data_IF_036009733089
#
_entry.id   IF_036009733089
#
_cell.length_a   1.000
_cell.length_b   1.000
_cell.length_c   1.000
_cell.angle_alpha   90.00
_cell.angle_beta   90.00
_cell.angle_gamma   90.00
#
_symmetry.space_group_name_H-M   'P 1'
#
loop_
_entity.id
_entity.type
_entity.pdbx_description
1 polymer ?
#
# COMPACT_ATOMS: atom_id res chain seq x y z
N UNK A 1 17.31 -7.27 3.70
CA UNK A 1 15.90 -7.23 4.96
C UNK A 1 15.78 -5.68 5.48
N UNK A 2 14.27 -5.43 5.11
CA UNK A 2 13.99 -3.84 5.86
C UNK A 2 13.44 -4.23 7.36
N UNK A 3 14.32 -3.44 7.80
CA UNK A 3 14.36 -3.42 9.69
C UNK A 3 13.64 -1.90 9.77
N UNK A 4 12.46 -1.84 10.79
CA UNK A 4 12.07 -0.61 11.62
C UNK A 4 11.93 -1.32 13.03
N UNK A 5 12.82 -0.22 14.13
CA UNK A 5 12.79 -0.47 15.31
C UNK A 5 12.03 0.98 15.87
N UNK A 6 11.42 0.70 16.53
CA UNK A 6 9.91 1.66 17.43
C UNK A 6 10.05 3.03 16.64
N UNK A 7 9.50 3.20 15.03
CA UNK A 7 9.55 4.19 14.87
C UNK A 7 8.49 4.88 15.03
N UNK A 8 8.62 6.06 15.36
CA UNK A 8 7.61 7.37 15.95
C UNK A 8 7.68 8.37 15.32
N UNK A 9 6.19 8.95 14.55
CA UNK A 9 6.03 10.14 14.09
C UNK A 9 4.84 10.92 14.35
N UNK A 10 5.25 12.49 15.11
CA UNK A 10 4.57 13.00 15.56
C UNK A 10 4.89 14.45 14.72
N UNK A 11 3.59 14.68 14.20
CA UNK A 11 3.19 15.95 13.33
C UNK A 11 2.23 17.55 14.09
N UNK A 12 2.97 18.52 14.12
CA UNK A 12 2.76 19.91 14.83
C UNK A 12 2.39 19.83 16.94
N UNK A 13 3.45 18.81 16.97
CA UNK A 13 3.71 18.82 18.51
C UNK A 13 2.59 17.94 19.45
N UNK A 14 1.46 17.35 18.79
CA UNK A 14 0.11 17.14 18.90
C UNK A 14 -0.35 15.74 18.62
N UNK A 15 -0.20 15.48 17.37
CA UNK A 15 -0.82 14.71 16.10
C UNK A 15 0.29 13.64 16.09
N UNK A 16 0.42 12.36 16.80
CA UNK A 16 0.71 11.16 16.86
C UNK A 16 0.16 10.16 15.11
N UNK A 17 1.39 10.28 14.49
CA UNK A 17 1.05 9.67 13.39
C UNK A 17 1.55 8.32 13.51
N UNK A 18 2.66 8.17 14.01
CA UNK A 18 2.73 6.63 14.08
C UNK A 18 3.51 6.33 15.82
N UNK A 19 3.29 5.68 16.56
CA UNK A 19 4.02 5.17 17.75
C UNK A 19 4.66 4.03 17.96
N UNK A 20 6.10 4.03 17.96
CA UNK A 20 6.70 2.98 18.21
C UNK A 20 6.64 1.39 17.32
N UNK A 21 6.25 2.02 16.03
CA UNK A 21 6.39 1.13 14.95
C UNK A 21 7.76 0.17 14.70
N UNK A 22 7.36 -1.26 15.02
CA UNK A 22 8.37 -2.05 14.98
C UNK A 22 8.05 -3.42 13.88
N UNK A 23 8.64 -3.25 12.75
CA UNK A 23 8.20 -4.61 11.34
C UNK A 23 9.73 -4.71 10.83
N UNK A 24 10.11 -5.97 10.56
CA UNK A 24 10.90 -6.42 9.45
C UNK A 24 9.98 -7.20 8.39
N UNK A 25 10.91 -6.70 7.14
CA UNK A 25 10.05 -6.96 5.90
C UNK A 25 11.64 -7.99 5.32
N UNK A 26 11.31 -9.54 4.82
CA UNK A 26 12.33 -10.34 4.24
C UNK A 26 11.84 -9.89 2.88
N UNK A 27 13.24 -10.35 2.45
CA UNK A 27 13.20 -10.37 0.71
C UNK A 27 12.40 -11.42 0.15
N UNK A 28 11.46 -10.95 -0.84
CA UNK A 28 10.71 -11.71 -1.75
C UNK A 28 9.09 -11.98 -1.10
N UNK A 29 8.81 -11.04 0.26
CA UNK A 29 7.89 -10.96 0.78
C UNK A 29 6.53 -9.69 0.14
N UNK A 30 5.53 -10.02 -0.30
CA UNK A 30 4.52 -9.00 -0.53
C UNK A 30 3.44 -8.75 0.43
N UNK A 31 3.84 -8.04 1.46
CA UNK A 31 2.96 -7.08 2.43
C UNK A 31 1.90 -5.92 2.00
N UNK A 32 0.94 -6.73 2.82
CA UNK A 32 -0.03 -5.82 2.79
C UNK A 32 -0.48 -4.86 4.00
N UNK A 33 -0.12 -3.59 3.99
CA UNK A 33 -0.11 -2.95 5.13
C UNK A 33 -1.40 -2.04 5.30
N UNK A 34 -2.12 -2.91 5.60
CA UNK A 34 -3.34 -2.63 6.05
C UNK A 34 -3.73 -1.18 7.11
N UNK A 35 -5.10 -0.77 7.24
CA UNK A 35 -5.63 0.10 7.96
C UNK A 35 -6.58 1.44 7.76
N UNK A 36 -7.18 1.70 8.25
CA UNK A 36 -8.36 2.82 7.81
C UNK A 36 -7.30 4.42 7.48
N UNK A 37 -8.49 4.90 6.44
CA UNK A 37 -7.64 6.59 6.68
C UNK A 37 -7.16 7.29 7.78
N UNK A 38 -5.77 7.76 7.69
CA UNK A 38 -5.51 8.18 8.87
C UNK A 38 -4.53 7.35 10.03
N UNK A 39 -4.76 6.02 9.40
CA UNK A 39 -4.31 4.90 10.25
C UNK A 39 -2.22 5.21 10.45
N UNK A 40 -2.13 6.05 9.59
CA UNK A 40 -0.39 6.19 9.19
C UNK A 40 0.27 5.59 8.35
N UNK A 41 -0.30 5.01 7.39
CA UNK A 41 0.17 4.00 5.97
C UNK A 41 1.18 5.00 5.53
N UNK A 42 0.57 5.83 4.63
CA UNK A 42 1.20 6.84 3.82
C UNK A 42 2.47 7.34 4.64
N UNK A 43 2.28 7.91 5.94
CA UNK A 43 3.37 8.47 6.99
C UNK A 43 4.69 7.26 7.03
N UNK A 44 4.06 5.92 7.16
CA UNK A 44 5.09 4.66 7.64
C UNK A 44 5.87 4.65 6.46
N UNK A 45 5.33 4.62 5.48
CA UNK A 45 6.03 4.75 3.70
C UNK A 45 6.85 5.87 3.44
N UNK A 46 6.32 6.91 3.89
CA UNK A 46 7.62 8.07 3.79
C UNK A 46 8.81 8.28 4.55
N UNK A 47 8.42 7.75 5.80
CA UNK A 47 9.42 7.60 6.41
C UNK A 47 10.32 6.52 6.54
N UNK A 48 9.97 5.26 5.39
CA UNK A 48 10.70 4.18 4.92
C UNK A 48 12.14 4.81 4.26
N UNK A 49 11.08 5.82 2.96
CA UNK A 49 12.01 6.49 1.64
C UNK A 49 12.83 7.57 2.52
N UNK A 50 12.64 7.58 4.05
CA UNK A 50 13.66 9.08 4.00
C UNK A 50 13.22 10.21 3.93
N UNK A 51 11.87 10.55 3.62
CA UNK A 51 11.27 12.00 3.27
C UNK A 51 11.08 12.69 4.49
N UNK A 52 10.37 11.77 5.25
CA UNK A 52 9.67 12.18 6.55
C UNK A 52 10.83 12.26 7.66
N UNK A 53 11.17 12.45 8.72
CA UNK A 53 12.03 12.75 10.03
C UNK A 53 11.18 11.59 10.83
N UNK A 54 11.69 11.04 11.34
CA UNK A 54 11.00 10.39 12.87
C UNK A 54 11.82 10.05 13.84
N UNK A 55 11.87 8.87 14.63
CA UNK A 55 12.23 8.66 15.94
C UNK A 55 12.74 7.28 15.49
N UNK A 56 13.11 6.64 16.19
CA UNK A 56 13.69 5.05 16.37
C UNK A 56 14.47 4.93 15.17
N UNK A 57 14.62 4.01 14.46
CA UNK A 57 15.57 3.42 13.28
C UNK A 57 14.96 2.66 12.08
N UNK A 58 15.60 2.88 10.94
CA UNK A 58 15.03 2.32 9.76
C UNK A 58 16.33 1.86 9.09
N UNK A 59 16.43 0.60 8.31
CA UNK A 59 17.89 -0.09 8.45
C UNK A 59 17.16 -1.17 7.04
N UNK A 60 18.20 -0.77 5.95
CA UNK A 60 17.83 -1.80 4.86
C UNK A 60 19.45 -2.55 5.50
N UNK A 61 18.97 -4.02 5.82
CA UNK A 61 20.93 -4.71 5.45
C UNK A 61 21.21 -4.56 6.68
N UNK A 62 20.85 -4.04 7.87
CA UNK A 62 21.61 -3.38 8.84
C UNK A 62 22.08 -2.07 8.48
N UNK A 63 22.08 -1.54 7.27
CA UNK A 63 22.61 -0.04 7.41
C UNK A 63 21.17 1.54 7.10
N UNK A 64 21.70 2.13 7.35
CA UNK A 64 20.79 2.94 7.47
C UNK A 64 20.59 3.77 6.39
N UNK A 65 19.07 3.82 6.04
CA UNK A 65 18.35 4.40 4.73
C UNK A 65 19.19 6.07 4.56
N UNK A 66 19.94 5.83 3.07
CA UNK A 66 20.39 6.94 2.90
C UNK A 66 21.13 6.86 1.12
N UNK A 67 21.81 7.57 0.84
CA UNK A 67 22.51 7.74 -0.59
C UNK A 67 22.80 6.61 -1.04
N UNK A 68 23.41 6.02 -0.59
CA UNK A 68 24.20 4.59 -0.77
C UNK A 68 23.07 3.69 -0.63
N UNK A 69 22.24 3.38 -0.35
CA UNK A 69 21.12 2.05 -0.51
C UNK A 69 19.76 3.04 -1.36
N UNK A 70 19.66 3.86 -0.97
CA UNK A 70 17.86 4.56 -1.14
C UNK A 70 17.62 4.10 -3.02
N UNK A 71 18.36 3.55 -3.91
CA UNK A 71 18.39 3.56 -5.22
C UNK A 71 17.70 1.94 -5.38
N UNK A 72 18.01 1.54 -3.70
CA UNK A 72 16.98 -0.26 -3.74
C UNK A 72 15.84 -0.15 -3.33
N UNK A 73 14.97 1.27 -3.34
CA UNK A 73 14.12 1.81 -3.48
C UNK A 73 12.84 1.97 -3.96
N UNK A 74 11.97 1.81 -4.63
CA UNK A 74 10.87 2.56 -5.50
C UNK A 74 9.56 2.89 -4.78
N UNK A 75 9.29 3.93 -5.27
CA UNK A 75 8.01 4.68 -5.02
C UNK A 75 6.68 4.48 -5.49
N UNK A 76 5.85 4.42 -5.51
CA UNK A 76 4.50 5.14 -6.22
C UNK A 76 3.66 5.39 -5.10
N UNK A 77 2.82 6.48 -5.84
CA UNK A 77 1.77 7.21 -4.86
C UNK A 77 0.62 7.78 -5.44
N UNK A 78 -0.38 7.62 -4.88
CA UNK A 78 -1.56 8.67 -5.39
C UNK A 78 -1.31 9.84 -5.83
N UNK A 79 -0.45 10.57 -4.85
CA UNK A 79 -0.24 12.00 -4.56
C UNK A 79 0.74 12.73 -5.77
N UNK A 80 1.11 11.58 -6.75
CA UNK A 80 2.04 11.27 -8.27
C UNK A 80 3.32 12.23 -7.30
N UNK A 81 4.65 11.78 -7.72
CA UNK A 81 5.93 11.75 -8.18
C UNK A 81 6.56 12.38 -9.03
N UNK A 82 5.83 12.08 -10.28
CA UNK A 82 6.55 12.05 -11.42
C UNK A 82 6.71 13.71 -11.74
N UNK A 83 7.04 13.80 -12.94
CA UNK A 83 7.40 15.35 -13.92
C UNK A 83 5.69 15.17 -14.47
N UNK A 84 4.85 16.28 -14.09
CA UNK A 84 3.56 16.09 -15.12
C UNK A 84 3.39 16.65 -16.40
N UNK A 85 4.97 17.28 -16.88
CA UNK A 85 4.84 17.94 -18.50
C UNK A 85 5.25 16.94 -19.05
N UNK A 86 6.14 15.73 -18.58
CA UNK A 86 6.77 15.01 -18.82
C UNK A 86 5.55 13.58 -19.53
N UNK A 87 6.16 13.35 -20.61
CA UNK A 87 5.51 11.45 -21.11
C UNK A 87 6.32 10.90 -20.64
N UNK A 88 5.29 9.73 -20.50
CA UNK A 88 6.10 8.05 -20.47
C UNK A 88 7.09 7.90 -21.11
N UNK A 89 7.46 7.77 -22.11
CA UNK A 89 8.68 7.84 -22.73
C UNK A 89 9.98 8.77 -22.63
N UNK A 90 9.63 9.75 -22.09
CA UNK A 90 10.78 11.13 -21.39
C UNK A 90 11.10 10.35 -19.92
N UNK A 91 9.98 9.85 -18.77
CA UNK A 91 10.04 9.38 -18.06
C UNK A 91 11.17 8.20 -18.12
N UNK A 92 10.90 7.01 -18.96
CA UNK A 92 11.94 6.18 -19.39
C UNK A 92 13.51 6.32 -19.53
N UNK A 93 13.61 7.70 -20.61
CA UNK A 93 14.66 7.84 -20.78
C UNK A 93 15.12 8.21 -19.43
N UNK A 94 14.60 9.39 -18.66
CA UNK A 94 15.06 9.60 -17.41
C UNK A 94 15.54 8.47 -15.93
N UNK A 95 14.86 7.63 -16.43
CA UNK A 95 15.49 6.32 -15.32
C UNK A 95 16.38 5.60 -15.69
N UNK A 96 16.33 5.59 -17.51
CA UNK A 96 17.45 4.47 -18.08
C UNK A 96 18.81 5.28 -17.61
N UNK A 97 18.71 6.91 -17.36
CA UNK A 97 20.06 7.98 -17.27
C UNK A 97 20.26 7.15 -15.41
N UNK A 98 19.15 7.23 -14.65
CA UNK A 98 19.54 7.49 -13.35
C UNK A 98 19.30 6.01 -13.07
N UNK A 99 18.66 4.96 -12.95
CA UNK A 99 18.85 3.95 -12.52
C UNK A 99 19.46 3.14 -13.26
N UNK A 100 20.64 2.41 -13.11
CA UNK A 100 21.21 1.13 -13.88
C UNK A 100 20.75 -0.15 -13.77
N UNK A 101 19.65 -0.33 -13.36
CA UNK A 101 18.70 -1.85 -12.87
C UNK A 101 17.54 -1.42 -13.41
N UNK A 102 17.57 -0.63 -14.25
CA UNK A 102 16.25 -0.32 -14.84
C UNK A 102 15.55 -1.50 -15.87
N UNK A 103 14.16 -1.67 -15.39
CA UNK A 103 13.69 -2.86 -16.31
C UNK A 103 12.82 -2.68 -17.56
N UNK A 104 13.60 -2.25 -18.98
CA UNK A 104 13.51 -1.57 -19.80
C UNK A 104 11.93 -2.21 -20.38
N UNK A 105 12.88 -3.39 -21.10
CA UNK A 105 11.78 -4.55 -21.49
C UNK A 105 10.05 -5.05 -20.91
N UNK A 106 10.44 -4.87 -19.17
CA UNK A 106 9.39 -4.61 -18.37
C UNK A 106 8.27 -3.44 -18.50
N UNK A 107 8.76 -2.26 -19.07
CA UNK A 107 8.40 -0.68 -18.90
C UNK A 107 7.58 -1.33 -20.12
N UNK A 108 7.98 -1.23 -21.64
CA UNK A 108 7.73 -1.78 -22.49
C UNK A 108 6.22 -2.74 -22.65
N UNK A 109 6.28 -3.41 -21.99
CA UNK A 109 5.15 -4.93 -21.77
C UNK A 109 3.83 -4.26 -21.04
N UNK A 110 4.35 -3.52 -19.93
CA UNK A 110 2.88 -3.15 -18.91
C UNK A 110 2.48 -1.84 -19.96
N UNK A 111 3.25 -1.10 -20.08
CA UNK A 111 2.84 0.09 -21.52
C UNK A 111 1.78 -0.42 -22.18
N UNK A 112 1.84 -1.38 -22.85
CA UNK A 112 1.34 -2.04 -24.10
C UNK A 112 0.50 -3.33 -23.38
N UNK A 113 0.26 -3.66 -22.68
CA UNK A 113 -1.10 -4.64 -21.72
C UNK A 113 -1.97 -3.39 -21.44
N UNK A 114 -1.12 -2.36 -20.44
CA UNK A 114 -2.75 -1.53 -20.08
C UNK A 114 -3.31 -0.27 -21.55
N UNK A 115 -2.52 -0.39 -22.83
CA UNK A 115 -2.91 0.53 -23.59
C UNK A 115 -2.99 1.72 -23.56
N UNK A 116 -1.43 2.16 -22.59
CA UNK A 116 -1.12 3.21 -22.36
C UNK A 116 -0.57 4.10 -23.41
N UNK A 117 -0.86 5.59 -23.80
CA UNK A 117 -0.13 6.56 -24.73
C UNK A 117 1.41 6.82 -24.21
N UNK A 118 2.13 6.40 -24.63
CA UNK A 118 3.38 6.79 -24.64
C UNK A 118 3.99 8.26 -24.65
N UNK A 119 3.32 8.80 -25.63
CA UNK A 119 3.84 10.29 -26.25
C UNK A 119 3.11 11.15 -25.43
N UNK A 120 2.06 11.11 -24.99
CA UNK A 120 1.31 11.84 -24.54
C UNK A 120 1.63 12.61 -22.54
N UNK A 121 1.80 13.75 -22.41
CA UNK A 121 2.18 14.11 -21.20
C UNK A 121 0.98 13.31 -19.95
N UNK A 122 1.87 13.33 -19.09
CA UNK A 122 0.85 12.46 -17.38
C UNK A 122 0.14 13.49 -17.53
N UNK A 123 -0.01 15.58 -17.27
CA UNK A 123 -0.96 16.11 -16.87
C UNK A 123 -1.50 15.89 -17.87
N UNK A 124 -1.96 15.46 -19.08
CA UNK A 124 -3.01 14.84 -20.21
C UNK A 124 -3.72 14.36 -19.63
N UNK A 125 -3.74 12.89 -19.22
CA UNK A 125 -4.02 11.74 -18.89
C UNK A 125 -4.90 11.90 -17.71
N UNK A 126 -5.73 10.62 -17.69
CA UNK A 126 -7.00 10.26 -16.36
C UNK A 126 -6.06 10.08 -15.49
N UNK A 127 -6.86 10.19 -14.00
CA UNK A 127 -6.00 9.93 -12.96
C UNK A 127 -5.88 8.78 -13.06
N UNK A 128 -6.51 7.70 -13.14
CA UNK A 128 -6.40 6.33 -13.38
C UNK A 128 -4.88 5.96 -14.62
N UNK A 129 -4.50 6.71 -15.38
CA UNK A 129 -3.95 6.13 -16.54
C UNK A 129 -1.94 6.88 -15.48
N UNK A 130 -2.73 7.67 -15.18
CA UNK A 130 -1.34 8.63 -14.53
C UNK A 130 -0.64 7.57 -13.54
N UNK A 131 -2.12 7.16 -12.60
CA UNK A 131 -1.59 6.00 -11.43
C UNK A 131 -0.82 4.71 -11.90
N UNK A 132 -1.28 4.48 -12.78
CA UNK A 132 -1.37 3.15 -14.26
C UNK A 132 0.39 3.35 -14.30
N UNK A 133 0.79 4.66 -14.84
CA UNK A 133 2.15 4.90 -14.96
C UNK A 133 3.51 5.11 -14.04
N UNK A 134 2.54 6.15 -12.68
CA UNK A 134 3.21 5.83 -11.20
C UNK A 134 3.91 4.24 -11.14
N UNK A 135 2.93 3.79 -10.72
CA UNK A 135 3.14 2.43 -10.40
C UNK A 135 4.08 1.66 -11.29
N UNK A 136 4.18 1.80 -13.31
CA UNK A 136 4.53 1.00 -13.77
C UNK A 136 6.40 1.59 -13.38
N UNK A 137 6.46 2.64 -13.69
CA UNK A 137 7.76 3.81 -13.10
C UNK A 137 8.48 2.78 -11.84
N UNK A 138 7.95 2.48 -11.05
CA UNK A 138 8.15 2.20 -9.78
C UNK A 138 8.94 0.74 -9.63
N UNK A 139 7.53 -0.27 -10.75
CA UNK A 139 8.35 -1.60 -10.98
C UNK A 139 9.15 -1.91 -11.47
N UNK A 140 9.79 -0.81 -12.41
CA UNK A 140 10.69 -0.47 -13.58
C UNK A 140 11.93 -0.12 -13.37
N UNK A 141 11.91 0.83 -12.09
CA UNK A 141 13.18 1.12 -11.68
C UNK A 141 14.03 0.17 -10.91
N UNK A 142 13.84 -1.16 -11.22
CA UNK A 142 14.75 -1.95 -10.52
C UNK A 142 15.03 -2.14 -9.52
N UNK A 143 14.28 -1.81 -8.20
CA UNK A 143 14.65 -1.51 -6.73
C UNK A 143 14.51 -3.27 -5.57
N UNK A 144 14.57 -3.56 -5.13
CA UNK A 144 14.78 -4.23 -4.33
C UNK A 144 13.35 -4.85 -3.60
N UNK A 145 12.75 -3.17 -2.99
CA UNK A 145 11.78 -2.91 -2.79
C UNK A 145 10.57 -1.93 -3.21
N UNK A 146 10.07 -2.51 -3.24
CA UNK A 146 9.11 -1.30 -4.37
C UNK A 146 7.87 -1.05 -3.45
N UNK A 147 7.58 -0.01 -2.74
CA UNK A 147 6.46 0.94 -2.05
C UNK A 147 5.52 0.96 -3.01
N UNK A 148 4.30 1.11 -2.66
CA UNK A 148 3.08 1.28 -3.40
C UNK A 148 2.42 1.90 -2.29
N UNK A 149 1.60 2.96 -2.01
CA UNK A 149 0.68 4.09 -1.43
C UNK A 149 -0.13 3.81 -2.52
N UNK A 150 -1.52 3.60 -1.93
CA UNK A 150 -3.10 3.25 -2.47
C UNK A 150 -2.55 3.37 -3.93
N UNK A 151 -1.96 2.52 -4.53
CA UNK A 151 -1.71 2.48 -5.81
C UNK A 151 -3.13 2.14 -6.82
N UNK A 152 -4.09 1.38 -6.54
CA UNK A 152 -5.13 1.75 -7.26
C UNK A 152 -6.36 2.35 -6.91
N UNK A 153 -6.11 3.86 -6.23
CA UNK A 153 -7.10 4.72 -5.97
C UNK A 153 -7.64 5.32 -7.25
N UNK A 154 -8.73 5.46 -7.27
CA UNK A 154 -9.23 5.84 -8.65
C UNK A 154 -9.60 5.28 -10.09
N UNK A 155 -8.71 3.90 -9.66
CA UNK A 155 -9.30 2.53 -11.02
C UNK A 155 -10.63 1.77 -10.74
N UNK A 156 -10.89 1.32 -12.13
CA UNK A 156 -11.64 0.73 -12.08
C UNK A 156 -11.88 -1.11 -11.59
N UNK A 157 -12.87 -1.35 -10.33
CA UNK A 157 -12.48 -2.84 -10.21
C UNK A 157 -11.96 -3.85 -11.37
N UNK A 158 -12.55 -4.04 -12.16
CA UNK A 158 -11.52 -5.12 -13.11
C UNK A 158 -10.38 -4.90 -13.52
N UNK A 159 -9.73 -3.41 -13.83
CA UNK A 159 -8.44 -3.36 -14.31
C UNK A 159 -7.36 -3.54 -12.66
N UNK A 160 -7.86 -3.13 -11.99
CA UNK A 160 -7.58 -3.78 -10.57
C UNK A 160 -6.91 -5.23 -10.48
N UNK A 161 -7.61 -6.00 -10.61
CA UNK A 161 -7.82 -7.42 -10.42
C UNK A 161 -7.20 -7.95 -11.76
N UNK A 162 -7.07 -7.75 -12.87
CA UNK A 162 -6.07 -7.93 -13.84
C UNK A 162 -4.54 -6.89 -13.65
N UNK A 163 -4.66 -6.16 -13.09
CA UNK A 163 -2.92 -5.31 -12.72
C UNK A 163 -2.55 -6.28 -11.57
N UNK A 164 -2.91 -6.85 -10.73
CA UNK A 164 -2.85 -7.89 -9.50
C UNK A 164 -1.96 -9.03 -10.03
N UNK A 165 -2.77 -9.87 -10.76
CA UNK A 165 -2.18 -11.04 -11.51
C UNK A 165 -0.78 -10.58 -12.34
N UNK A 166 -1.09 -9.42 -13.18
CA UNK A 166 0.33 -8.98 -14.13
C UNK A 166 1.31 -8.70 -13.05
N UNK A 167 0.98 -8.23 -12.14
CA UNK A 167 2.04 -7.81 -10.65
C UNK A 167 2.52 -9.21 -10.35
N UNK A 168 1.74 -10.15 -9.63
CA UNK A 168 2.48 -11.53 -9.87
C UNK A 168 2.92 -12.33 -10.91
N UNK A 169 2.40 -11.95 -11.68
CA UNK A 169 3.09 -12.82 -12.87
C UNK A 169 5.02 -11.76 -13.53
N UNK A 170 5.42 -10.91 -12.96
CA UNK A 170 6.15 -9.99 -13.33
C UNK A 170 7.05 -9.84 -12.28
N UNK A 171 6.52 -9.96 -10.93
CA UNK A 171 7.63 -9.88 -9.84
C UNK A 171 8.65 -11.14 -9.64
N UNK A 172 9.99 -10.75 -9.33
CA UNK A 172 11.04 -11.42 -9.15
C UNK A 172 11.39 -12.09 -7.95
N UNK A 173 11.34 -13.11 -7.52
CA UNK A 173 11.39 -13.56 -6.60
C UNK A 173 12.14 -12.98 -5.21
N UNK A 174 13.19 -12.16 -5.54
CA UNK A 174 13.94 -11.48 -4.52
C UNK A 174 13.67 -10.11 -4.51
N UNK A 175 12.52 -9.38 -5.42
CA UNK A 175 11.53 -8.30 -5.17
C UNK A 175 10.43 -8.27 -4.09
N UNK A 176 10.53 -7.43 -3.55
CA UNK A 176 9.42 -7.25 -2.29
C UNK A 176 8.51 -5.98 -2.12
N UNK A 177 7.16 -6.17 -2.22
CA UNK A 177 6.44 -5.22 -1.94
C UNK A 177 5.97 -4.74 -1.21
N UNK A 178 5.93 -3.60 -0.56
CA UNK A 178 4.66 -3.51 0.77
C UNK A 178 3.70 -2.50 0.18
N UNK A 179 2.57 -2.76 -0.08
CA UNK A 179 1.02 -2.17 -0.81
C UNK A 179 0.48 -1.81 0.27
N UNK A 180 0.47 -0.56 0.29
CA UNK A 180 -1.14 0.01 1.50
C UNK A 180 -1.96 0.15 0.64
N UNK A 181 -3.10 -0.39 1.24
CA UNK A 181 -4.68 -0.24 0.81
C UNK A 181 -5.34 -0.41 2.12
N UNK A 182 -6.67 0.19 1.63
CA UNK A 182 -8.27 -0.04 2.85
C UNK A 182 -8.69 -1.11 1.95
N UNK A 183 -8.46 -1.67 0.81
CA UNK A 183 -9.43 -2.42 0.11
C UNK A 183 -9.21 -3.94 -0.08
N UNK A 184 -9.88 -4.20 1.49
CA UNK A 184 -9.28 -5.19 2.24
C UNK A 184 -9.47 -6.78 1.45
N UNK A 185 -11.14 -6.74 0.68
CA UNK A 185 -11.37 -7.92 -0.07
C UNK A 185 -10.65 -8.62 -1.49
N UNK A 186 -9.71 -7.78 -2.17
CA UNK A 186 -8.97 -7.49 -3.08
C UNK A 186 -7.72 -8.27 -2.73
N UNK A 187 -7.05 -8.14 -1.75
CA UNK A 187 -6.09 -8.29 -1.50
C UNK A 187 -5.63 -9.56 -1.00
N UNK A 188 -6.46 -10.38 -0.93
CA UNK A 188 -6.70 -11.97 0.04
C UNK A 188 -5.48 -12.90 -0.65
N UNK A 189 -5.67 -12.97 -2.45
CA UNK A 189 -4.93 -13.39 -2.90
C UNK A 189 -4.14 -12.74 -3.85
N UNK A 190 -3.39 -11.88 -3.00
CA UNK A 190 -1.86 -10.97 -3.72
C UNK A 190 -1.04 -10.91 -2.90
N UNK A 191 -1.34 -10.93 -1.47
CA UNK A 191 -0.21 -10.06 -0.76
C UNK A 191 0.27 -11.83 0.07
N UNK A 192 1.31 -12.36 0.15
CA UNK A 192 1.74 -12.94 1.26
C UNK A 192 1.82 -12.87 3.04
N UNK A 193 1.22 -11.34 3.54
CA UNK A 193 1.53 -11.01 4.78
C UNK A 193 0.42 -10.14 4.99
N UNK A 194 -0.28 -10.15 5.83
CA UNK A 194 -0.94 -9.32 6.64
C UNK A 194 -0.65 -8.16 7.42
N UNK A 195 -0.42 -6.85 7.69
CA UNK A 195 0.11 -6.04 8.57
C UNK A 195 -0.61 -5.00 9.07
N UNK A 196 -1.12 -5.02 9.56
CA UNK A 196 -2.63 -4.15 10.08
C UNK A 196 -2.05 -3.15 11.71
N UNK A 197 -2.41 -1.59 10.69
CA UNK A 197 -1.81 -0.71 10.83
C UNK A 197 -3.31 0.47 11.84
N UNK A 198 -3.28 0.13 12.89
CA UNK A 198 -4.17 1.38 13.61
C UNK A 198 -3.48 2.19 14.70
N UNK A 199 -4.52 3.23 14.26
CA UNK A 199 -3.85 4.70 15.69
C UNK A 199 -1.96 4.84 15.11
N UNK A 200 -1.58 4.74 14.52
CA UNK A 200 -0.51 4.76 14.57
C UNK A 200 0.30 3.45 14.82
N UNK A 201 0.03 2.90 14.75
CA UNK A 201 0.60 1.35 15.77
C UNK A 201 -0.14 0.10 15.00
N UNK A 202 0.89 -1.03 14.59
CA UNK A 202 0.74 -2.54 14.62
C UNK A 202 -0.04 -2.73 15.38
N UNK A 203 -1.26 -3.43 15.34
CA UNK A 203 -2.56 -4.21 16.01
C UNK A 203 -2.52 -5.68 15.81
N UNK A 204 -2.03 -6.18 14.50
CA UNK A 204 -1.77 -7.41 13.28
C UNK A 204 -0.46 -6.87 13.07
N UNK A 205 -0.28 -8.66 12.46
CA UNK A 205 0.93 -9.26 11.41
C UNK A 205 0.31 -10.50 11.39
N UNK A 206 0.22 -11.13 10.60
CA UNK A 206 0.20 -12.41 9.91
C UNK A 206 0.04 -12.63 8.47
N UNK A 207 0.48 -14.22 8.53
CA UNK A 207 1.27 -14.20 7.18
C UNK A 207 -0.49 -15.14 7.03
N UNK A 208 -0.57 -14.94 5.25
CA UNK A 208 -2.01 -15.05 4.52
C UNK A 208 -1.87 -16.70 4.31
N UNK A 209 -0.93 -17.44 4.95
CA UNK A 209 -0.62 -19.42 4.77
C UNK A 209 -1.03 -19.52 6.11
N UNK A 210 -0.85 -18.70 7.38
CA UNK A 210 -1.37 -19.22 8.58
C UNK A 210 -2.71 -18.68 8.73
N UNK A 211 -3.49 -17.55 7.98
CA UNK A 211 -5.43 -17.47 7.73
C UNK A 211 -5.94 -18.81 6.82
N UNK A 212 -5.13 -19.02 5.85
CA UNK A 212 -6.06 -20.22 5.16
C UNK A 212 -5.68 -21.65 5.73
N UNK A 213 -4.96 -21.72 6.67
CA UNK A 213 -4.79 -22.82 7.34
C UNK A 213 -5.91 -22.89 8.28
N UNK A 214 -6.55 -21.68 8.85
CA UNK A 214 -7.57 -21.71 9.96
C UNK A 214 -8.47 -21.14 8.90
N UNK A 215 -8.97 -21.06 7.94
CA UNK A 215 -9.98 -21.01 7.43
C UNK A 215 -10.64 -19.21 7.00
N UNK A 216 -9.87 -18.36 7.21
CA UNK A 216 -9.64 -17.33 7.81
C UNK A 216 -9.74 -16.68 6.29
N UNK A 217 -10.26 -15.19 5.91
CA UNK A 217 -9.56 -14.35 4.88
C UNK A 217 -8.88 -13.09 5.55
N UNK A 218 -8.09 -12.45 4.76
CA UNK A 218 -7.57 -11.14 5.48
C UNK A 218 -8.50 -10.63 5.89
N UNK A 219 -9.87 -10.37 5.40
CA UNK A 219 -10.92 -9.37 5.92
C UNK A 219 -11.64 -9.89 7.27
N UNK A 220 -11.87 -11.09 7.56
CA UNK A 220 -12.26 -11.83 8.82
C UNK A 220 -11.02 -11.80 9.56
N UNK A 221 -10.00 -11.61 9.68
CA UNK A 221 -8.93 -11.47 10.84
C UNK A 221 -8.86 -9.76 10.93
N UNK A 222 -9.12 -9.47 9.68
CA UNK A 222 -9.20 -7.35 10.12
C UNK A 222 -10.63 -7.21 11.10
N UNK A 223 -11.42 -7.61 10.55
CA UNK A 223 -12.93 -7.39 11.83
C UNK A 223 -12.58 -8.16 12.88
N UNK A 224 -11.98 -9.40 13.52
CA UNK A 224 -11.72 -9.78 14.87
C UNK A 224 -11.43 -8.86 15.22
N UNK A 225 -9.99 -8.35 14.64
CA UNK A 225 -8.98 -7.15 15.18
C UNK A 225 -9.44 -6.06 15.82
N UNK A 226 -10.03 -5.61 15.34
CA UNK A 226 -11.08 -4.16 15.12
C UNK A 226 -12.17 -3.95 15.73
N UNK A 227 -12.64 -5.49 16.07
CA UNK A 227 -13.59 -5.68 17.34
C UNK A 227 -14.99 -5.12 16.76
N UNK A 228 -14.70 -5.80 15.13
CA UNK A 228 -16.12 -5.20 14.37
C UNK A 228 -17.61 -5.99 14.98
N UNK A 229 -18.59 -5.27 15.07
CA UNK A 229 -19.79 -5.64 15.69
C UNK A 229 -20.65 -5.69 14.31
N UNK A 230 -20.84 -7.08 13.95
CA UNK A 230 -22.13 -6.34 12.75
C UNK A 230 -23.55 -6.43 13.25
N UNK A 231 -23.79 -5.87 14.39
CA UNK A 231 -24.85 -5.89 15.01
C UNK A 231 -25.87 -4.53 14.86
N UNK A 232 -24.06 -3.78 15.05
CA UNK A 232 -24.22 -2.25 15.15
C UNK A 232 -25.04 -1.47 14.43
N UNK A 233 -25.07 -1.76 13.55
CA UNK A 233 -26.48 -1.50 12.49
C UNK A 233 -27.87 -1.71 12.82
N UNK A 234 -28.04 -2.79 13.07
CA UNK A 234 -29.35 -3.00 13.33
C UNK A 234 -29.23 -2.75 14.45
N UNK A 235 -28.92 -2.64 15.38
CA UNK A 235 -28.65 -1.84 16.90
C UNK A 235 -29.18 -0.82 16.82
N UNK A 236 -28.62 0.42 15.89
CA UNK A 236 -28.32 2.10 16.07
C UNK A 236 -29.69 1.89 15.07
N UNK A 237 -30.24 1.15 14.29
CA UNK A 237 -31.35 0.77 13.39
C UNK A 237 -32.90 0.59 14.42
N UNK A 238 -32.78 0.01 15.36
CA UNK A 238 -34.19 -0.15 16.39
C UNK A 238 -34.01 0.88 16.87
N UNK A 239 -32.86 1.43 17.56
CA UNK A 239 -33.07 2.79 18.15
C UNK A 239 -33.55 4.52 17.52
N UNK A 240 -33.04 4.34 16.19
CA UNK A 240 -33.68 5.32 15.84
C UNK A 240 -34.95 4.76 14.84
N UNK A 241 -35.81 3.66 14.55
CA UNK A 241 -37.28 3.47 14.11
C UNK A 241 -38.26 3.59 15.38
N UNK A 242 -37.86 3.86 17.15
CA UNK A 242 -38.55 4.40 17.51
C UNK A 242 -39.84 2.73 18.61
N UNK A 243 -39.42 1.66 18.08
CA UNK A 243 -39.99 0.43 18.19
C UNK A 243 -39.93 0.75 20.06
N UNK A 244 -40.87 1.62 20.52
CA UNK A 244 -41.99 1.39 21.86
C UNK A 244 -42.54 0.44 21.90
N UNK A 245 -42.25 -0.56 22.86
CA UNK A 245 -42.70 -1.98 22.80
C UNK A 245 -44.04 -1.25 23.66
N UNK A 246 -45.53 -1.06 23.33
CA UNK A 246 -46.49 -0.76 23.69
C UNK A 246 -46.90 -1.27 24.61
N UNK A 247 -46.63 -1.57 25.73
CA UNK A 247 -47.46 -1.87 26.85
C UNK A 247 -49.05 -1.53 27.02
N UNK A 248 -49.60 -2.32 26.26
CA UNK A 248 -51.05 -2.55 25.88
C UNK A 248 -51.22 -3.20 27.47
N UNK A 249 -51.53 -2.72 28.49
CA UNK A 249 -52.67 -2.89 29.99
C UNK A 249 -53.49 -3.01 29.42
N UNK A 250 -54.14 -4.14 30.26
CA UNK A 250 -55.71 -4.72 30.35
C UNK A 250 -56.50 -3.94 31.12
N UNK A 251 -57.13 -3.50 30.58
CA UNK A 251 -58.37 -3.00 31.09
C UNK A 251 -59.94 -3.91 30.46
#
# INVERSE_FOLDING_TARGET
MLQLNCVSKIYHLTTHALHQVSLSVAPGEIVGLLGENGAGKTTLLKCILGLLSHQGSITLDGAPIGRDNIARLSFATCEHSFFPTLTPQEHRVFYQEHFPTWRDQRFEALMDFFRLPGNRPLRAMSVGQQNQVEVILALCQGADYILMDEPFAGNDVFNREDFYKVLLGILEPTETVILSTHLLSEINHFVSRAVLLWDGQIVGDVSTADLDEQGLTVLDYVKEKYHYQPDRVSSALSQLSGEEDGLCGNR
#
